data_IF_951374199887
#
_entry.id   IF_951374199887
#
_cell.length_a   1.000
_cell.length_b   1.000
_cell.length_c   1.000
_cell.angle_alpha   90.00
_cell.angle_beta   90.00
_cell.angle_gamma   90.00
#
_symmetry.space_group_name_H-M   'P 1'
#
loop_
_entity.id
_entity.type
_entity.pdbx_description
1 polymer ?
#
# COMPACT_ATOMS: atom_id res chain seq x y z
N UNK A 1 -12.02 -28.25 14.34
CA UNK A 1 -11.59 -26.81 13.98
C UNK A 1 -12.10 -26.39 13.20
N UNK A 2 -12.91 -25.23 13.26
CA UNK A 2 -13.54 -24.13 12.25
C UNK A 2 -12.70 -23.31 12.14
N UNK A 3 -12.53 -23.68 10.41
CA UNK A 3 -11.41 -22.44 9.87
C UNK A 3 -12.51 -21.28 9.52
N UNK A 4 -11.70 -20.56 10.34
CA UNK A 4 -12.63 -18.58 10.82
C UNK A 4 -12.39 -17.95 9.37
N UNK A 5 -11.75 -18.56 8.05
CA UNK A 5 -11.64 -17.81 7.14
C UNK A 5 -12.39 -18.62 6.19
N UNK A 6 -13.41 -19.36 6.07
CA UNK A 6 -14.49 -20.01 5.62
C UNK A 6 -15.85 -19.50 6.20
N UNK A 7 -16.05 -19.45 7.54
CA UNK A 7 -16.98 -19.12 7.70
C UNK A 7 -17.11 -17.05 7.66
N UNK A 8 -18.22 -16.72 6.25
CA UNK A 8 -18.61 -15.47 6.18
C UNK A 8 -18.01 -14.73 5.20
N UNK A 9 -17.12 -15.36 3.98
CA UNK A 9 -16.71 -14.37 2.81
C UNK A 9 -18.42 -14.70 2.16
N UNK A 10 -19.24 -15.63 2.34
CA UNK A 10 -20.40 -16.03 1.68
C UNK A 10 -21.88 -15.23 2.05
N UNK A 11 -21.51 -14.39 3.08
CA UNK A 11 -22.54 -13.20 3.63
C UNK A 11 -22.34 -11.80 3.70
N UNK A 12 -20.88 -11.73 3.50
CA UNK A 12 -20.52 -10.63 3.05
C UNK A 12 -20.89 -9.65 2.09
N UNK A 13 -21.38 -8.68 2.59
CA UNK A 13 -22.67 -8.02 1.43
C UNK A 13 -21.06 -7.09 0.79
N UNK A 14 -21.25 -7.07 -0.12
CA UNK A 14 -20.43 -6.30 -0.89
C UNK A 14 -20.99 -4.84 -0.75
N UNK A 15 -20.34 -3.76 -1.09
CA UNK A 15 -20.55 -2.20 -1.10
C UNK A 15 -19.55 -1.48 -1.98
N UNK A 16 -20.08 -0.67 -2.40
CA UNK A 16 -19.36 0.33 -3.44
C UNK A 16 -20.10 1.69 -3.16
N UNK A 17 -19.38 2.78 -2.80
CA UNK A 17 -20.33 3.91 -3.02
C UNK A 17 -21.05 3.73 -1.68
N UNK A 18 -21.34 3.37 -0.29
CA UNK A 18 -22.84 2.85 -0.04
C UNK A 18 -23.58 1.93 -0.30
N UNK A 19 -23.58 1.82 -1.69
CA UNK A 19 -24.66 1.08 -2.55
C UNK A 19 -24.29 -0.43 -2.12
N UNK A 20 -25.20 -1.03 -1.90
CA UNK A 20 -25.16 -3.04 -2.05
C UNK A 20 -24.91 -3.56 -3.00
N UNK A 21 -23.81 -4.13 -3.83
CA UNK A 21 -23.95 -4.84 -5.27
C UNK A 21 -23.94 -6.22 -4.70
N UNK A 22 -23.54 -7.15 -6.21
CA UNK A 22 -23.40 -8.31 -6.25
C UNK A 22 -21.97 -9.37 -5.95
N UNK A 23 -21.88 -10.22 -5.75
CA UNK A 23 -20.07 -10.73 -5.31
C UNK A 23 -19.61 -9.94 -6.41
N UNK A 24 -19.89 -10.47 -7.62
CA UNK A 24 -19.40 -10.47 -9.17
C UNK A 24 -19.13 -8.90 -9.18
N UNK A 25 -20.08 -7.95 -8.94
CA UNK A 25 -19.35 -6.59 -9.21
C UNK A 25 -18.60 -6.25 -8.04
N UNK A 26 -18.91 -6.54 -6.71
CA UNK A 26 -17.79 -6.19 -5.92
C UNK A 26 -16.03 -6.65 -6.15
N UNK A 27 -16.41 -7.82 -6.56
CA UNK A 27 -15.10 -8.51 -6.80
C UNK A 27 -14.02 -8.11 -8.28
N UNK A 28 -15.30 -7.67 -9.33
CA UNK A 28 -14.72 -6.41 -10.45
C UNK A 28 -14.11 -5.25 -10.02
N UNK A 29 -14.50 -4.68 -9.60
CA UNK A 29 -13.96 -3.12 -8.84
C UNK A 29 -12.88 -3.00 -8.12
N UNK A 30 -13.53 -4.01 -7.29
CA UNK A 30 -12.03 -4.63 -6.29
C UNK A 30 -10.39 -4.74 -7.31
N UNK A 31 -11.01 -5.99 -8.22
CA UNK A 31 -9.42 -6.58 -9.48
C UNK A 31 -9.49 -5.20 -9.83
N UNK A 32 -10.31 -4.06 -10.24
CA UNK A 32 -9.84 -2.97 -10.82
C UNK A 32 -8.88 -1.79 -10.56
N UNK A 33 -9.20 -1.79 -9.07
CA UNK A 33 -8.63 -0.98 -8.00
C UNK A 33 -7.52 -1.18 -7.64
N UNK A 34 -6.97 -2.67 -7.64
CA UNK A 34 -5.66 -3.28 -7.73
C UNK A 34 -5.03 -3.85 -8.80
N UNK A 35 -5.40 -3.23 -10.01
CA UNK A 35 -4.68 -3.21 -11.08
C UNK A 35 -3.53 -2.19 -11.24
N UNK A 36 -2.15 -3.36 -11.38
CA UNK A 36 -1.10 -2.69 -11.41
C UNK A 36 -1.05 -1.53 -12.93
N UNK A 37 -0.20 -0.32 -12.70
CA UNK A 37 0.17 0.37 -14.05
C UNK A 37 1.55 0.12 -14.56
N UNK A 38 1.14 -0.70 -15.53
CA UNK A 38 2.68 -0.43 -16.44
C UNK A 38 3.36 0.75 -16.93
N UNK A 39 4.36 1.19 -16.82
CA UNK A 39 5.30 2.49 -16.61
C UNK A 39 6.29 1.68 -17.35
N UNK A 40 7.14 2.48 -18.29
CA UNK A 40 8.78 2.40 -18.86
C UNK A 40 9.49 3.24 -17.78
N UNK A 41 9.92 2.87 -17.26
CA UNK A 41 11.10 3.14 -15.79
C UNK A 41 12.62 2.73 -15.71
N UNK A 42 13.40 3.55 -16.04
CA UNK A 42 14.98 3.69 -16.00
C UNK A 42 15.29 2.94 -14.84
N UNK A 43 16.04 2.04 -14.51
CA UNK A 43 16.73 1.71 -13.29
C UNK A 43 18.21 0.99 -13.61
N UNK A 44 19.40 1.65 -12.81
CA UNK A 44 20.67 0.99 -13.10
C UNK A 44 20.67 -0.13 -12.97
N UNK A 45 21.67 -1.04 -13.83
CA UNK A 45 21.42 -2.64 -13.78
C UNK A 45 21.94 -2.85 -12.49
N UNK A 46 22.60 -2.24 -11.74
CA UNK A 46 23.66 -3.18 -10.79
C UNK A 46 21.96 -3.23 -9.61
N UNK A 47 21.57 -2.37 -9.53
CA UNK A 47 19.75 -2.25 -8.72
C UNK A 47 18.89 -3.04 -9.25
N UNK A 48 18.82 -3.41 -10.67
CA UNK A 48 17.71 -4.40 -11.35
C UNK A 48 18.46 -5.83 -11.20
N UNK A 49 19.85 -6.20 -10.94
CA UNK A 49 20.57 -7.13 -10.73
C UNK A 49 20.43 -7.77 -9.28
N UNK A 50 20.40 -6.05 -8.28
CA UNK A 50 20.44 -6.94 -6.68
C UNK A 50 18.79 -7.05 -6.52
N UNK A 51 17.66 -6.54 -7.20
CA UNK A 51 16.61 -6.94 -7.41
C UNK A 51 16.25 -8.79 -7.57
N UNK A 52 17.10 -8.88 -8.78
CA UNK A 52 16.62 -10.12 -9.36
C UNK A 52 17.69 -11.50 -8.96
N UNK A 53 18.41 -11.08 -8.11
CA UNK A 53 19.42 -11.72 -7.03
C UNK A 53 18.15 -12.27 -5.67
N UNK A 54 17.40 -11.37 -5.13
CA UNK A 54 16.36 -11.43 -4.08
C UNK A 54 15.27 -11.98 -4.41
N UNK A 55 14.58 -12.18 -5.68
CA UNK A 55 13.72 -12.51 -6.46
C UNK A 55 12.87 -14.11 -5.35
N UNK A 56 14.13 -14.71 -5.57
CA UNK A 56 14.22 -16.26 -4.46
C UNK A 56 12.41 -16.86 -4.71
N UNK A 57 11.54 -16.28 -6.14
CA UNK A 57 9.91 -17.01 -6.09
C UNK A 57 8.71 -16.29 -6.36
N UNK A 58 9.46 -14.55 -5.75
CA UNK A 58 8.21 -13.45 -6.06
C UNK A 58 9.34 -12.98 -7.25
N UNK A 59 8.32 -12.25 -8.01
CA UNK A 59 9.00 -11.54 -8.90
C UNK A 59 9.55 -10.60 -8.62
N UNK A 60 11.20 -9.64 -9.17
CA UNK A 60 11.74 -8.55 -9.04
C UNK A 60 10.55 -7.45 -8.75
N UNK A 61 9.83 -7.16 -9.48
CA UNK A 61 8.82 -6.05 -9.76
C UNK A 61 7.98 -6.16 -8.19
N UNK A 62 7.55 -7.26 -7.55
CA UNK A 62 6.80 -7.06 -6.65
C UNK A 62 7.68 -6.78 -5.34
N UNK A 63 9.07 -6.91 -5.52
CA UNK A 63 10.42 -6.47 -4.66
C UNK A 63 10.35 -4.89 -4.42
N UNK A 64 10.87 -4.67 -6.11
CA UNK A 64 10.46 -3.23 -6.38
C UNK A 64 9.53 -2.30 -5.71
N UNK A 65 8.20 -2.75 -6.25
CA UNK A 65 7.10 -2.17 -5.49
C UNK A 65 6.88 -1.68 -4.13
N UNK A 66 7.58 -3.07 -3.20
CA UNK A 66 7.38 -2.94 -2.19
C UNK A 66 8.25 -2.22 -1.13
N UNK A 67 9.80 -2.39 -1.77
CA UNK A 67 10.48 -1.26 -1.29
C UNK A 67 10.37 0.15 -1.68
N UNK A 68 9.58 0.70 -3.17
CA UNK A 68 8.66 1.75 -2.92
C UNK A 68 7.74 2.36 -2.38
N UNK A 69 6.76 1.64 -2.15
CA UNK A 69 5.85 1.76 -0.76
C UNK A 69 6.61 1.57 0.87
N UNK A 70 7.42 0.94 1.28
CA UNK A 70 8.44 1.61 2.57
C UNK A 70 8.74 2.74 2.20
N UNK A 71 9.71 3.40 1.25
CA UNK A 71 10.07 4.46 1.11
C UNK A 71 9.13 5.53 1.39
N UNK A 72 7.76 5.27 0.65
CA UNK A 72 7.01 6.25 0.59
C UNK A 72 6.41 6.56 1.97
N UNK A 73 6.24 5.29 2.74
CA UNK A 73 5.75 5.21 3.79
C UNK A 73 6.77 6.09 4.99
N UNK A 74 8.06 5.91 5.12
CA UNK A 74 9.18 6.53 5.88
C UNK A 74 8.90 7.90 5.59
N UNK A 75 8.82 8.45 4.10
CA UNK A 75 8.71 9.94 3.91
C UNK A 75 7.87 10.80 4.62
N UNK A 76 6.59 10.31 4.57
CA UNK A 76 5.28 10.35 5.12
C UNK A 76 5.17 10.52 6.69
N UNK A 77 5.84 9.78 7.55
CA UNK A 77 6.15 9.38 8.71
C UNK A 77 7.13 11.04 8.90
N UNK A 78 8.09 10.70 8.46
CA UNK A 78 9.24 11.92 8.56
C UNK A 78 8.31 13.68 8.04
N UNK A 79 7.73 13.38 7.59
CA UNK A 79 7.06 14.98 6.97
C UNK A 79 5.80 14.95 8.46
N UNK A 80 5.31 13.99 9.11
CA UNK A 80 4.27 14.03 9.89
C UNK A 80 4.98 14.75 11.31
N UNK A 81 6.41 13.89 11.42
CA UNK A 81 6.87 13.77 12.57
C UNK A 81 7.89 15.65 12.33
N UNK A 82 8.33 15.58 11.31
CA UNK A 82 8.59 17.17 10.89
C UNK A 82 7.26 17.80 11.47
N UNK A 83 6.05 17.99 11.37
CA UNK A 83 5.14 18.97 11.18
C UNK A 83 5.23 19.05 12.67
N UNK A 84 4.76 17.87 13.34
CA UNK A 84 4.72 17.52 14.98
C UNK A 84 5.41 18.41 15.67
N UNK A 85 6.91 18.58 15.56
CA UNK A 85 7.89 19.01 15.85
C UNK A 85 7.88 20.55 15.95
N UNK A 86 7.31 20.84 15.04
CA UNK A 86 6.98 22.46 14.38
C UNK A 86 6.02 23.09 14.87
N UNK A 87 4.39 22.11 15.12
CA UNK A 87 3.56 22.49 16.18
C UNK A 87 4.09 22.81 17.66
N UNK A 88 4.30 21.67 17.84
CA UNK A 88 4.85 21.72 19.58
C UNK A 88 5.71 22.83 19.55
N UNK A 89 6.84 23.23 18.99
CA UNK A 89 7.80 24.66 19.27
C UNK A 89 7.05 25.91 19.19
N UNK A 90 5.98 25.79 18.52
CA UNK A 90 5.14 27.34 17.92
C UNK A 90 4.70 27.06 19.17
N UNK A 91 3.81 26.46 19.63
CA UNK A 91 2.92 26.43 20.74
C UNK A 91 3.66 26.81 21.97
N UNK A 92 4.61 26.51 22.32
CA UNK A 92 5.99 26.39 23.44
C UNK A 92 6.35 27.82 23.30
N UNK A 93 6.50 28.00 22.25
CA UNK A 93 7.05 29.81 22.29
C UNK A 93 5.41 31.35 22.36
N UNK A 94 4.47 30.73 22.16
CA UNK A 94 3.44 31.57 22.38
C UNK A 94 2.78 31.53 23.48
N UNK A 95 2.90 30.49 24.46
CA UNK A 95 2.52 30.34 25.79
C UNK A 95 4.06 31.51 27.03
N UNK A 96 4.83 31.67 26.11
CA UNK A 96 6.06 32.36 26.79
C UNK A 96 5.39 34.21 26.99
#
# INVERSE_FOLDING_TARGET
>A
MVNVADVDMQRATWKIDGAVVSASEGKAAFSAAMKNQKINITLDPDVLAWFKQQARGRGYQTLINATLREAMREKTIEDTLRRVIREELHSAQNES
#
